data_IF_392949853746
#
_entry.id   IF_392949853746
#
_cell.length_a   1.000
_cell.length_b   1.000
_cell.length_c   1.000
_cell.angle_alpha   90.00
_cell.angle_beta   90.00
_cell.angle_gamma   90.00
#
_symmetry.space_group_name_H-M   'P 1'
#
loop_
_entity.id
_entity.type
_entity.pdbx_description
1 polymer ?
#
# COMPACT_ATOMS: atom_id res chain seq x y z
N UNK A 1 15.11 -3.42 -30.90
CA UNK A 1 13.68 -3.99 -30.46
C UNK A 1 13.09 -3.93 -29.25
N UNK A 2 11.90 -3.59 -30.17
CA UNK A 2 10.81 -3.19 -28.08
C UNK A 2 9.74 -4.07 -28.12
N UNK A 3 10.46 -5.08 -27.04
CA UNK A 3 9.62 -5.77 -26.52
C UNK A 3 8.34 -5.00 -25.96
N UNK A 4 7.67 -5.57 -26.68
CA UNK A 4 6.03 -5.41 -26.26
C UNK A 4 5.98 -6.06 -24.97
N UNK A 5 6.34 -5.31 -23.73
CA UNK A 5 6.00 -5.74 -22.59
C UNK A 5 3.97 -5.53 -22.62
N UNK A 6 3.39 -6.74 -21.66
CA UNK A 6 1.91 -6.54 -21.51
C UNK A 6 1.86 -5.91 -20.98
N UNK A 7 0.70 -4.59 -21.80
CA UNK A 7 0.35 -3.65 -21.11
C UNK A 7 -0.80 -3.62 -19.40
N UNK A 8 0.25 -3.12 -18.20
CA UNK A 8 -0.32 -3.32 -17.04
C UNK A 8 -1.71 -2.56 -17.10
N UNK A 9 -3.18 -2.87 -17.12
CA UNK A 9 -4.18 -2.74 -16.79
C UNK A 9 -4.68 -2.27 -15.33
N UNK A 10 -3.82 -2.61 -14.59
CA UNK A 10 -4.46 -2.31 -12.85
C UNK A 10 -3.30 -3.14 -11.79
N UNK A 11 -3.73 -2.81 -10.57
CA UNK A 11 -2.67 -3.89 -9.76
C UNK A 11 -3.66 -3.98 -8.72
N UNK A 12 -4.04 -5.08 -8.41
CA UNK A 12 -4.72 -5.18 -7.12
C UNK A 12 -4.00 -5.71 -5.76
N UNK A 13 -3.62 -4.82 -5.12
CA UNK A 13 -3.02 -4.92 -3.54
C UNK A 13 -3.99 -5.84 -2.52
N UNK A 14 -4.20 -6.74 -1.85
CA UNK A 14 -4.79 -7.30 -0.67
C UNK A 14 -3.64 -7.03 0.44
N UNK A 15 -4.09 -6.67 1.93
CA UNK A 15 -3.07 -6.39 2.56
C UNK A 15 -3.87 -7.35 3.84
N UNK A 16 -3.69 -8.04 4.93
CA UNK A 16 -4.29 -8.23 6.00
C UNK A 16 -3.43 -7.79 7.28
N UNK A 17 -3.86 -6.07 7.72
CA UNK A 17 -3.00 -5.64 8.59
C UNK A 17 -3.48 -5.02 9.84
N UNK A 18 -2.48 -4.79 10.84
CA UNK A 18 -2.88 -4.21 12.02
C UNK A 18 -2.63 -3.33 12.88
N UNK A 19 -2.96 -2.45 13.34
CA UNK A 19 -2.06 -1.39 13.84
C UNK A 19 -2.14 -1.53 15.67
N UNK A 20 -0.74 -1.34 16.03
CA UNK A 20 -0.85 -1.18 17.13
C UNK A 20 -0.37 0.07 17.56
N UNK A 21 -1.07 0.70 18.36
CA UNK A 21 -0.79 2.12 18.99
C UNK A 21 -1.77 1.69 20.26
N UNK A 22 -1.73 3.20 21.17
CA UNK A 22 -2.18 3.78 21.92
C UNK A 22 -2.87 5.03 21.92
N UNK A 23 -4.06 5.13 22.54
CA UNK A 23 -5.03 6.73 22.22
C UNK A 23 -5.63 6.53 23.36
N UNK A 24 -5.54 7.99 24.12
CA UNK A 24 -6.94 8.01 25.17
C UNK A 24 -8.37 8.92 24.37
N UNK A 25 -8.22 8.95 22.44
CA UNK A 25 -9.50 9.55 22.48
C UNK A 25 -10.40 8.19 22.15
N UNK A 26 -11.25 7.80 23.09
CA UNK A 26 -12.12 6.71 23.28
C UNK A 26 -12.84 6.78 21.95
N UNK A 27 -13.56 8.09 21.83
CA UNK A 27 -14.98 8.32 20.79
C UNK A 27 -13.74 8.19 19.12
N UNK A 28 -12.48 8.13 19.15
CA UNK A 28 -12.19 7.74 17.55
C UNK A 28 -11.92 6.52 17.51
N UNK A 29 -11.50 5.35 18.31
CA UNK A 29 -11.40 3.95 18.53
C UNK A 29 -12.72 3.49 17.41
N UNK A 30 -12.00 2.66 16.31
CA UNK A 30 -12.78 1.69 15.36
C UNK A 30 -13.07 3.14 14.22
N UNK A 31 -12.41 3.85 14.35
CA UNK A 31 -12.75 4.98 12.58
C UNK A 31 -11.37 5.37 12.42
N UNK A 32 -11.57 5.95 10.99
CA UNK A 32 -10.51 6.73 10.63
C UNK A 32 -9.94 7.86 10.85
N UNK A 33 -10.39 8.46 12.10
CA UNK A 33 -10.24 9.71 12.21
C UNK A 33 -8.66 9.18 13.19
N UNK A 34 -8.15 10.35 13.65
CA UNK A 34 -7.15 10.31 14.12
C UNK A 34 -5.92 9.00 13.70
N UNK A 35 -5.97 7.74 12.74
CA UNK A 35 -5.37 6.61 12.50
C UNK A 35 -4.47 7.18 11.93
N UNK A 36 -3.63 6.21 12.32
CA UNK A 36 -2.02 7.01 11.94
C UNK A 36 -1.01 6.00 11.13
N UNK A 37 -1.79 4.32 10.98
CA UNK A 37 -0.91 3.60 10.38
C UNK A 37 -2.22 3.19 8.70
N UNK A 38 -1.04 3.38 7.60
CA UNK A 38 -1.55 2.89 5.82
C UNK A 38 -0.31 2.35 5.66
N UNK A 39 -0.64 1.89 4.10
CA UNK A 39 -0.22 1.10 3.28
C UNK A 39 0.21 2.03 1.84
N UNK A 40 1.15 1.95 1.84
CA UNK A 40 1.48 2.51 0.28
C UNK A 40 1.78 1.91 -1.03
N UNK A 41 1.16 2.02 -2.08
CA UNK A 41 2.01 1.01 -3.41
C UNK A 41 2.90 2.34 -3.93
N UNK A 42 4.34 1.73 -4.63
CA UNK A 42 5.17 2.52 -5.22
C UNK A 42 6.06 1.52 -6.37
N UNK A 43 6.42 2.46 -7.15
CA UNK A 43 7.21 1.67 -8.70
C UNK A 43 8.50 2.31 -7.98
N UNK A 44 9.43 1.15 -7.67
CA UNK A 44 11.33 1.19 -7.69
C UNK A 44 11.18 0.79 -9.00
N UNK A 45 12.79 1.36 -9.60
CA UNK A 45 13.52 1.06 -10.74
C UNK A 45 13.92 -0.51 -10.45
N UNK A 46 14.79 -0.73 -11.20
CA UNK A 46 15.68 -2.26 -11.26
C UNK A 46 16.53 -2.34 -9.85
N UNK A 47 17.25 -1.07 -9.40
CA UNK A 47 18.26 -1.23 -8.74
C UNK A 47 17.24 -1.82 -6.94
N UNK A 48 16.00 -1.06 -7.18
CA UNK A 48 15.12 -1.79 -6.45
C UNK A 48 14.91 -0.94 -5.09
N UNK A 49 15.69 0.60 -5.12
CA UNK A 49 15.93 1.88 -4.34
C UNK A 49 15.44 3.44 -4.39
N UNK A 50 15.59 3.20 -6.48
CA UNK A 50 14.90 4.74 -6.74
C UNK A 50 13.60 4.87 -6.92
N UNK A 51 12.83 5.88 -6.29
CA UNK A 51 11.19 5.63 -6.47
C UNK A 51 11.07 6.42 -7.91
N UNK A 52 10.53 5.79 -8.15
CA UNK A 52 9.94 6.18 -9.95
C UNK A 52 8.19 7.12 -9.40
N UNK A 53 7.80 8.00 -9.69
CA UNK A 53 6.44 8.62 -9.89
C UNK A 53 6.48 9.24 -8.23
N UNK A 54 4.91 9.15 -8.49
CA UNK A 54 4.19 8.83 -6.78
C UNK A 54 3.99 7.72 -6.53
N UNK A 55 3.83 7.57 -5.13
CA UNK A 55 3.67 7.02 -4.10
C UNK A 55 1.84 6.78 -4.32
N UNK A 56 1.09 5.29 -3.95
CA UNK A 56 -0.60 5.43 -3.93
C UNK A 56 -1.04 4.98 -3.10
N UNK A 57 -1.55 5.81 -2.04
CA UNK A 57 -2.12 5.41 -0.64
C UNK A 57 -3.44 4.19 -1.39
N UNK A 58 -3.38 3.04 -0.34
CA UNK A 58 -3.71 1.75 -0.80
C UNK A 58 -5.00 1.20 0.51
N UNK A 59 -4.12 1.53 1.75
CA UNK A 59 -5.65 1.33 2.53
C UNK A 59 -4.47 2.39 4.35
N UNK A 60 -5.70 2.60 5.06
CA UNK A 60 -5.68 2.81 6.22
C UNK A 60 -6.14 2.43 7.33
N UNK A 61 -5.72 1.34 8.14
CA UNK A 61 -6.18 0.95 9.67
C UNK A 61 -7.22 1.89 10.16
N UNK A 62 -8.25 1.12 10.24
CA UNK A 62 -8.91 1.90 11.72
C UNK A 62 -8.05 1.88 13.17
N UNK A 63 -8.52 3.14 14.05
CA UNK A 63 -7.41 3.06 15.01
C UNK A 63 -7.67 2.89 15.77
N UNK A 64 -6.98 2.16 16.40
CA UNK A 64 -6.66 1.72 18.11
C UNK A 64 -7.73 0.36 18.13
N UNK A 65 -7.87 -0.57 17.28
CA UNK A 65 -8.70 -1.68 17.28
C UNK A 65 -7.80 -2.82 17.20
N UNK A 66 -7.95 -4.02 18.13
CA UNK A 66 -7.30 -5.27 18.17
C UNK A 66 -7.54 -6.24 17.20
N UNK A 67 -8.12 -6.13 16.00
CA UNK A 67 -8.65 -6.68 15.37
C UNK A 67 -7.87 -7.04 14.05
N UNK A 68 -7.51 -7.76 13.23
CA UNK A 68 -6.76 -7.77 11.42
C UNK A 68 -7.75 -7.38 10.57
N UNK A 69 -7.37 -6.59 9.88
CA UNK A 69 -8.28 -5.75 8.75
C UNK A 69 -7.73 -6.41 7.90
N UNK A 70 -8.92 -6.85 6.63
CA UNK A 70 -8.07 -7.25 5.48
C UNK A 70 -8.75 -5.95 4.62
N UNK A 71 -7.57 -5.61 3.96
CA UNK A 71 -7.92 -4.37 2.83
C UNK A 71 -7.71 -5.22 0.89
N UNK A 72 -8.53 -4.41 0.31
CA UNK A 72 -8.60 -4.65 -0.84
C UNK A 72 -8.37 -3.80 -1.71
N UNK A 73 -7.82 -3.44 -2.40
CA UNK A 73 -7.65 -2.01 -3.91
C UNK A 73 -7.25 -2.26 -4.88
N UNK A 74 -8.09 -2.36 -5.89
CA UNK A 74 -7.47 -1.68 -7.72
C UNK A 74 -6.94 -0.38 -8.32
N UNK A 75 -5.56 -0.50 -8.10
CA UNK A 75 -4.66 1.08 -8.61
C UNK A 75 -4.93 1.06 -10.02
N UNK A 76 -6.10 1.80 -10.56
CA UNK A 76 -5.62 2.53 -11.89
C UNK A 76 -4.98 3.76 -12.30
N UNK A 77 -4.85 3.92 -11.56
CA UNK A 77 -4.10 5.17 -12.00
C UNK A 77 -2.40 5.85 -13.19
N UNK A 78 -3.79 6.15 -14.00
CA UNK A 78 -2.93 5.95 -15.82
C UNK A 78 -1.19 6.19 -15.53
N UNK A 79 -1.04 7.55 -15.10
CA UNK A 79 0.74 8.12 -14.66
C UNK A 79 1.05 7.19 -13.22
N UNK A 80 0.74 6.28 -12.37
CA UNK A 80 1.22 5.08 -11.74
C UNK A 80 1.52 4.16 -12.92
N UNK A 81 0.18 3.37 -13.51
CA UNK A 81 1.01 2.57 -14.50
C UNK A 81 1.74 2.63 -15.73
N UNK A 82 1.47 3.86 -16.21
CA UNK A 82 2.59 4.00 -17.20
C UNK A 82 4.26 4.23 -16.73
N UNK A 83 4.27 4.32 -15.48
CA UNK A 83 5.47 4.44 -15.11
C UNK A 83 6.48 3.28 -14.89
N UNK A 84 5.38 1.84 -14.70
CA UNK A 84 5.60 0.56 -14.79
C UNK A 84 6.97 0.14 -15.64
N UNK A 85 7.78 -0.22 -15.97
CA UNK A 85 9.00 -1.11 -16.91
C UNK A 85 9.24 -1.84 -16.56
N UNK A 86 9.34 -3.19 -17.66
CA UNK A 86 9.95 -4.33 -17.23
C UNK A 86 11.38 -4.01 -16.13
N UNK A 87 11.91 -4.95 -15.44
CA UNK A 87 12.58 -4.98 -14.32
C UNK A 87 12.24 -3.69 -13.12
N UNK A 88 11.54 -3.15 -13.29
CA UNK A 88 10.68 -2.49 -12.32
C UNK A 88 10.17 -3.02 -11.13
N UNK A 89 10.33 -2.62 -9.93
CA UNK A 89 9.68 -3.70 -8.61
C UNK A 89 8.70 -2.68 -8.28
N UNK A 90 7.43 -3.57 -8.13
CA UNK A 90 6.34 -2.45 -7.42
C UNK A 90 6.26 -3.14 -5.98
N UNK A 91 6.42 -1.98 -4.72
CA UNK A 91 6.69 -2.02 -3.48
C UNK A 91 5.37 -1.76 -3.14
N UNK A 92 5.06 -2.63 -1.80
CA UNK A 92 4.42 -1.96 -0.57
C UNK A 92 5.09 -1.40 0.53
N UNK A 93 4.65 -0.49 0.85
CA UNK A 93 5.27 0.33 1.98
C UNK A 93 4.07 0.29 3.37
N UNK A 94 4.66 -0.10 4.84
CA UNK A 94 4.16 -0.43 5.94
C UNK A 94 4.31 0.81 6.32
N UNK A 95 3.47 2.48 6.60
CA UNK A 95 3.61 3.33 6.59
C UNK A 95 3.20 3.73 8.97
N UNK A 96 3.48 4.10 9.44
CA UNK A 96 3.43 4.51 10.76
C UNK A 96 3.58 6.05 11.19
N UNK A 97 2.93 7.08 11.85
CA UNK A 97 2.97 8.23 11.52
C UNK A 97 3.64 8.95 12.81
N UNK A 98 4.01 8.14 13.95
CA UNK A 98 4.42 8.40 15.66
C UNK A 98 4.83 7.18 16.23
N UNK A 99 5.60 7.43 16.85
CA UNK A 99 6.82 7.04 17.62
C UNK A 99 5.76 6.27 18.74
N UNK A 100 5.83 4.26 19.01
CA UNK A 100 4.97 3.72 19.45
C UNK A 100 4.06 3.09 18.70
N UNK A 101 3.40 4.01 17.14
CA UNK A 101 2.41 2.93 16.57
C UNK A 101 3.51 2.13 15.37
N UNK A 102 2.94 0.85 15.63
CA UNK A 102 3.47 0.22 14.54
C UNK A 102 2.34 -0.39 13.34
N UNK A 103 3.04 -0.41 12.59
CA UNK A 103 1.78 -0.70 11.33
C UNK A 103 2.17 -2.46 10.80
N UNK A 104 1.54 -3.63 11.42
CA UNK A 104 1.88 -5.09 10.94
C UNK A 104 1.35 -5.51 9.98
N UNK A 105 1.99 -6.61 9.62
CA UNK A 105 1.20 -7.41 8.33
C UNK A 105 1.81 -8.91 8.47
N UNK A 106 0.26 -9.47 8.50
CA UNK A 106 0.37 -10.86 8.54
C UNK A 106 0.46 -11.59 7.08
N UNK A 107 -0.44 -10.98 6.06
CA UNK A 107 -0.12 -11.13 4.84
C UNK A 107 -0.24 -10.22 3.85
N UNK A 108 0.10 -10.38 2.15
CA UNK A 108 -0.16 -9.34 1.56
C UNK A 108 0.43 -10.04 -0.04
N UNK A 109 -0.91 -9.69 -0.65
CA UNK A 109 -0.06 -9.63 -2.36
C UNK A 109 -0.58 -8.61 -3.11
N UNK A 110 0.18 -8.63 -3.89
CA UNK A 110 0.21 -7.96 -5.26
C UNK A 110 -0.04 -8.17 -6.71
N UNK A 111 -1.00 -7.93 -7.22
CA UNK A 111 -1.04 -8.87 -8.57
C UNK A 111 -1.51 -7.94 -9.51
N UNK A 112 -0.28 -8.24 -10.64
CA UNK A 112 -0.70 -7.12 -12.30
C UNK A 112 -1.88 -7.61 -12.70
N UNK A 113 -2.64 -6.75 -13.05
CA UNK A 113 -3.83 -7.15 -13.99
C UNK A 113 -3.30 -6.83 -15.42
N UNK A 114 -3.50 -7.85 -15.79
CA UNK A 114 -3.42 -7.92 -17.68
C UNK A 114 -4.64 -7.75 -18.77
N UNK A 115 -4.74 -7.65 -19.49
CA UNK A 115 -5.91 -8.02 -20.61
C UNK A 115 -6.58 -9.43 -20.48
#
# INVERSE_FOLDING_TARGET
>A
MKCNSPVVKGIKVTVESHDQGWSDYRDDHGTYNNSWTWGELAVLAADGQTQIGKRIHVYTNLHAVDEWQVHSKIVTDPLFLESIQAQHVIALYLCSRYPGWCNYTRHASINLLGP
#
